data_IF_666492483305
#
_entry.id   IF_666492483305
#
_cell.length_a   1.000
_cell.length_b   1.000
_cell.length_c   1.000
_cell.angle_alpha   90.00
_cell.angle_beta   90.00
_cell.angle_gamma   90.00
#
_symmetry.space_group_name_H-M   'P 1'
#
loop_
_entity.id
_entity.type
_entity.pdbx_description
1 polymer ?
#
# COMPACT_ATOMS: atom_id res chain seq x y z
N UNK A 1 -7.85 -2.80 9.18
CA UNK A 1 -8.22 -2.41 7.63
C UNK A 1 -7.48 -3.04 6.68
N UNK A 2 -6.33 -2.67 6.50
CA UNK A 2 -5.22 -3.42 5.52
C UNK A 2 -5.24 -4.85 4.99
N UNK A 3 -4.92 -5.86 6.60
CA UNK A 3 -5.01 -7.39 6.12
C UNK A 3 -5.85 -7.77 5.73
N UNK A 4 -7.28 -7.20 5.83
CA UNK A 4 -8.44 -7.41 5.56
C UNK A 4 -8.61 -7.44 3.92
N UNK A 5 -8.07 -6.52 3.07
CA UNK A 5 -7.63 -6.44 1.74
C UNK A 5 -7.22 -7.48 1.15
N UNK A 6 -5.80 -7.57 2.13
CA UNK A 6 -5.37 -8.67 1.40
C UNK A 6 -5.68 -10.00 0.96
N UNK A 7 -6.05 -10.58 2.19
CA UNK A 7 -7.24 -11.73 2.82
C UNK A 7 -8.06 -11.47 1.83
N UNK A 8 -9.00 -10.86 1.51
CA UNK A 8 -9.95 -10.64 0.58
C UNK A 8 -9.53 -11.23 -0.60
N UNK A 9 -8.09 -10.90 -1.05
CA UNK A 9 -7.83 -10.89 -2.73
C UNK A 9 -7.06 -12.07 -2.71
N UNK A 10 -6.70 -12.73 -1.57
CA UNK A 10 -5.83 -13.73 -1.89
C UNK A 10 -6.84 -15.08 -1.77
N UNK A 11 -7.81 -14.99 -1.08
CA UNK A 11 -9.05 -15.62 -1.19
C UNK A 11 -9.78 -16.27 -2.20
N UNK A 12 -9.87 -17.09 -2.99
CA UNK A 12 -10.75 -17.31 -4.42
C UNK A 12 -12.33 -16.67 -4.20
N UNK A 13 -13.08 -17.75 -2.91
CA UNK A 13 -14.21 -17.43 -2.88
C UNK A 13 -14.77 -16.00 -2.53
N UNK A 14 -13.86 -14.97 -2.11
CA UNK A 14 -13.46 -13.38 -1.47
C UNK A 14 -13.56 -12.86 -2.65
N UNK A 15 -12.68 -13.05 -3.91
CA UNK A 15 -11.94 -12.48 -5.12
C UNK A 15 -12.28 -12.34 -6.57
N UNK A 16 -12.93 -14.10 -6.47
CA UNK A 16 -12.83 -14.98 -8.00
C UNK A 16 -11.57 -14.57 -8.63
N UNK A 17 -10.51 -14.85 -7.66
CA UNK A 17 -9.41 -14.97 -8.56
C UNK A 17 -8.37 -15.98 -7.88
N UNK A 18 -7.45 -16.73 -8.71
CA UNK A 18 -6.87 -17.93 -8.07
C UNK A 18 -6.11 -17.63 -6.93
N UNK A 19 -6.58 -18.63 -6.04
CA UNK A 19 -6.00 -18.82 -4.38
C UNK A 19 -4.41 -18.30 -4.68
N UNK A 20 -4.28 -17.54 -3.18
CA UNK A 20 -3.12 -17.05 -3.87
C UNK A 20 -2.26 -16.39 -5.03
N UNK A 21 -2.62 -16.34 -5.82
CA UNK A 21 -2.99 -15.45 -6.78
C UNK A 21 -1.83 -16.01 -7.78
N UNK A 22 -1.98 -17.24 -7.97
CA UNK A 22 -1.15 -18.46 -8.36
C UNK A 22 -1.92 -19.37 -9.43
N UNK A 23 -1.16 -19.93 -10.93
CA UNK A 23 -2.27 -20.61 -11.51
C UNK A 23 -2.04 -21.94 -11.22
N UNK A 24 -1.60 -22.40 -10.73
CA UNK A 24 -0.95 -23.98 -10.56
C UNK A 24 -0.75 -24.30 -9.13
N UNK A 25 -2.17 -23.79 -8.50
CA UNK A 25 -2.28 -23.85 -6.82
C UNK A 25 -1.98 -25.65 -6.52
N UNK A 26 -1.46 -25.55 -5.21
CA UNK A 26 -0.71 -27.24 -4.93
C UNK A 26 0.74 -27.37 -5.52
N UNK A 27 1.17 -26.65 -6.35
CA UNK A 27 2.59 -26.82 -6.63
C UNK A 27 3.12 -25.67 -6.41
N UNK A 28 2.52 -24.53 -6.27
CA UNK A 28 3.27 -22.93 -6.45
C UNK A 28 2.61 -22.39 -5.04
N UNK A 29 3.13 -21.81 -4.26
CA UNK A 29 2.36 -21.19 -2.96
C UNK A 29 2.11 -19.98 -3.08
N UNK A 30 2.99 -19.16 -4.44
CA UNK A 30 2.25 -17.78 -4.80
C UNK A 30 2.44 -16.73 -3.84
N UNK A 31 1.86 -16.07 -3.26
CA UNK A 31 1.74 -14.83 -2.37
C UNK A 31 1.31 -15.52 -1.28
N UNK A 32 1.33 -16.73 -0.80
CA UNK A 32 0.98 -17.34 0.94
C UNK A 32 2.13 -17.28 1.80
N UNK A 33 3.07 -16.70 1.66
CA UNK A 33 4.36 -16.60 2.56
C UNK A 33 4.29 -15.12 2.62
N UNK A 34 3.97 -14.16 1.90
CA UNK A 34 4.19 -12.69 1.97
C UNK A 34 2.87 -12.32 2.81
N UNK A 35 2.15 -13.15 2.61
CA UNK A 35 0.44 -13.36 3.54
C UNK A 35 1.29 -12.88 5.15
N UNK A 36 1.88 -13.97 5.24
CA UNK A 36 2.20 -14.22 6.36
C UNK A 36 3.20 -13.21 7.03
N UNK A 37 4.13 -12.87 6.58
CA UNK A 37 5.11 -11.72 6.83
C UNK A 37 4.22 -10.53 7.28
N UNK A 38 3.10 -10.34 6.42
CA UNK A 38 2.01 -9.26 6.56
C UNK A 38 1.35 -9.33 7.75
N UNK A 39 0.87 -10.32 7.87
CA UNK A 39 0.21 -10.33 9.02
C UNK A 39 0.65 -10.44 10.06
N UNK A 40 2.28 -11.16 10.52
CA UNK A 40 2.86 -11.45 11.66
C UNK A 40 3.62 -9.79 12.07
N UNK A 41 3.88 -8.98 10.76
CA UNK A 41 4.09 -7.22 11.57
C UNK A 41 2.55 -6.62 11.83
N UNK A 42 1.59 -6.83 11.32
CA UNK A 42 0.55 -6.17 11.65
C UNK A 42 0.18 -6.53 13.30
N UNK A 43 0.68 -7.83 13.78
CA UNK A 43 0.00 -8.41 15.42
C UNK A 43 1.57 -8.08 15.99
N UNK A 44 2.65 -7.83 15.65
CA UNK A 44 3.66 -6.89 16.48
C UNK A 44 2.73 -5.19 16.54
N UNK A 45 1.96 -4.99 15.42
CA UNK A 45 2.38 -3.32 15.78
C UNK A 45 0.71 -3.19 16.97
N UNK A 46 -0.12 -4.26 17.19
CA UNK A 46 -1.41 -4.43 18.05
C UNK A 46 -0.16 -4.05 19.34
N UNK A 47 0.97 -4.61 19.59
CA UNK A 47 1.78 -3.96 20.92
C UNK A 47 2.02 -3.35 20.98
N UNK A 48 2.69 -2.56 20.08
CA UNK A 48 3.17 -1.26 19.94
C UNK A 48 2.45 -0.59 19.79
N UNK A 49 1.18 -0.45 19.80
CA UNK A 49 0.10 0.59 19.66
C UNK A 49 -0.08 0.99 21.58
N UNK A 50 0.47 -0.08 21.97
CA UNK A 50 0.02 0.03 23.68
C UNK A 50 0.56 1.53 23.86
N UNK A 51 -0.32 2.88 24.80
CA UNK A 51 0.38 4.07 25.10
C UNK A 51 1.19 3.81 26.00
N UNK A 52 2.54 4.63 25.45
CA UNK A 52 3.07 5.04 26.72
C UNK A 52 4.13 5.82 27.27
N UNK A 53 2.74 6.81 27.10
CA UNK A 53 2.26 8.06 27.33
C UNK A 53 1.15 7.79 28.54
N UNK A 54 0.75 6.79 28.66
CA UNK A 54 0.01 6.71 30.03
C UNK A 54 0.76 6.08 31.16
N UNK A 55 2.07 6.24 31.51
CA UNK A 55 2.74 5.42 32.80
C UNK A 55 3.51 6.68 32.89
N UNK A 56 3.81 6.78 34.37
CA UNK A 56 4.74 8.01 34.71
C UNK A 56 5.30 7.36 35.81
N UNK A 57 6.31 7.54 35.97
CA UNK A 57 7.37 6.60 37.36
C UNK A 57 8.08 8.28 37.85
N UNK A 58 7.46 7.90 39.17
CA UNK A 58 8.35 9.36 39.74
C UNK A 58 9.69 9.49 39.79
N UNK A 59 10.59 10.66 39.59
CA UNK A 59 12.11 10.79 40.03
C UNK A 59 11.90 12.03 40.32
N UNK A 60 13.57 11.44 41.21
CA UNK A 60 14.56 12.92 42.01
C UNK A 60 13.95 12.80 42.95
N UNK A 61 13.05 11.56 43.81
CA UNK A 61 12.72 12.57 45.04
C UNK A 61 10.90 13.14 45.27
N UNK A 62 10.19 12.59 44.57
CA UNK A 62 9.41 13.62 43.75
C UNK A 62 9.27 14.68 43.53
N UNK A 63 10.61 15.22 43.23
CA UNK A 63 10.55 16.70 42.14
C UNK A 63 9.99 16.68 41.02
N UNK A 64 10.07 15.65 40.16
CA UNK A 64 9.37 15.23 38.79
C UNK A 64 8.48 13.84 38.98
N UNK A 65 7.55 14.47 39.37
CA UNK A 65 6.34 13.51 40.08
C UNK A 65 5.22 13.42 38.97
N UNK A 66 5.68 14.35 37.62
CA UNK A 66 4.73 13.49 36.68
C UNK A 66 5.79 13.68 35.04
N UNK A 67 5.93 12.46 34.43
CA UNK A 67 6.67 12.68 33.66
C UNK A 67 5.87 11.58 32.05
N UNK A 68 6.73 11.93 30.94
CA UNK A 68 5.37 11.61 29.36
C UNK A 68 5.95 10.30 29.14
N UNK A 69 6.84 9.91 29.63
CA UNK A 69 7.42 8.51 28.60
C UNK A 69 8.06 9.19 27.11
N UNK A 70 7.89 10.12 26.88
CA UNK A 70 8.24 10.26 25.40
C UNK A 70 8.79 9.65 24.31
N UNK A 71 10.29 9.58 25.13
CA UNK A 71 11.45 8.86 24.60
C UNK A 71 10.78 6.88 23.66
N UNK A 72 10.12 6.52 24.71
CA UNK A 72 9.39 5.46 24.37
C UNK A 72 8.20 5.21 23.10
N UNK A 73 7.77 6.51 23.81
CA UNK A 73 6.75 7.09 22.14
C UNK A 73 7.17 7.59 21.13
N UNK A 74 8.08 7.77 20.97
CA UNK A 74 8.57 8.04 19.53
C UNK A 74 9.54 7.02 18.75
N UNK A 75 10.21 6.85 19.41
CA UNK A 75 10.65 4.91 19.31
C UNK A 75 9.55 3.84 18.66
N UNK A 76 8.76 3.67 19.54
CA UNK A 76 7.46 3.03 18.89
C UNK A 76 6.55 3.32 17.86
N UNK A 77 6.47 4.75 17.85
CA UNK A 77 6.04 4.99 16.50
C UNK A 77 6.75 5.12 15.32
N UNK A 78 8.21 5.76 15.29
CA UNK A 78 8.96 5.05 14.40
C UNK A 78 8.76 3.79 13.66
N UNK A 79 8.94 2.66 14.64
CA UNK A 79 9.00 1.05 14.30
C UNK A 79 7.73 1.14 13.70
N UNK A 80 6.57 1.68 14.55
CA UNK A 80 4.84 1.31 13.53
C UNK A 80 5.03 1.77 12.43
N UNK A 81 5.35 3.08 11.83
CA UNK A 81 5.49 4.06 11.05
C UNK A 81 6.59 2.78 9.65
N UNK A 82 7.33 2.18 10.25
CA UNK A 82 8.62 1.44 10.03
C UNK A 82 7.80 0.12 9.72
N UNK A 83 6.96 -0.71 9.97
CA UNK A 83 6.06 -1.84 10.15
C UNK A 83 5.06 -1.55 8.97
N UNK A 84 4.48 -0.03 9.17
CA UNK A 84 3.77 0.21 7.89
C UNK A 84 4.24 0.41 6.49
N UNK A 85 5.47 0.84 6.14
CA UNK A 85 6.44 0.72 5.17
C UNK A 85 6.96 -0.59 5.22
N UNK A 86 6.93 -1.47 5.73
CA UNK A 86 7.73 -2.64 6.10
C UNK A 86 6.80 -3.93 6.18
N UNK A 87 5.80 -4.11 6.43
CA UNK A 87 4.54 -5.10 6.39
C UNK A 87 4.82 -5.98 5.03
N UNK A 88 5.88 -5.62 4.26
CA UNK A 88 6.19 -5.43 2.88
C UNK A 88 7.47 -5.85 2.69
N UNK A 89 8.40 -6.25 3.71
CA UNK A 89 9.72 -6.43 3.86
C UNK A 89 10.15 -8.34 4.65
N UNK A 90 10.13 -9.03 4.52
CA UNK A 90 11.23 -9.99 5.03
C UNK A 90 12.62 -9.25 4.78
N UNK A 91 12.84 -8.74 5.69
CA UNK A 91 14.14 -9.00 6.23
C UNK A 91 14.66 -8.49 7.68
N UNK A 92 15.10 -9.69 8.98
CA UNK A 92 16.33 -9.55 9.45
C UNK A 92 17.24 -8.50 9.08
N UNK A 93 17.99 -7.63 9.81
CA UNK A 93 18.97 -7.02 9.73
C UNK A 93 18.93 -5.89 8.16
N UNK A 94 18.70 -4.86 8.93
CA UNK A 94 19.34 -4.00 8.04
C UNK A 94 19.07 -2.71 9.04
N UNK A 95 20.00 -1.89 10.27
CA UNK A 95 20.30 -1.10 10.82
C UNK A 95 20.28 0.55 10.12
N UNK A 96 19.54 1.30 10.75
CA UNK A 96 19.83 2.56 10.38
C UNK A 96 19.66 3.57 8.96
N UNK A 97 18.36 3.69 8.64
CA UNK A 97 18.63 4.96 7.41
C UNK A 97 17.37 5.69 8.61
N UNK A 98 17.73 6.71 9.35
CA UNK A 98 16.72 7.67 10.09
C UNK A 98 16.27 8.70 8.71
N UNK A 99 15.05 9.38 8.28
CA UNK A 99 14.79 10.18 7.53
C UNK A 99 13.50 9.45 6.76
N UNK A 100 12.31 10.53 6.74
CA UNK A 100 11.38 10.94 6.07
C UNK A 100 9.97 10.62 5.66
N UNK A 101 9.06 10.72 6.40
CA UNK A 101 7.64 11.37 5.69
C UNK A 101 6.91 9.86 4.46
N UNK A 102 6.14 10.15 4.89
CA UNK A 102 4.85 9.64 4.67
C UNK A 102 4.80 9.35 3.08
N UNK A 103 4.10 7.74 3.11
CA UNK A 103 3.27 6.90 2.49
C UNK A 103 3.10 5.64 2.82
N UNK A 104 1.20 5.62 2.88
CA UNK A 104 0.67 4.47 3.05
C UNK A 104 0.70 3.36 1.71
N UNK A 105 0.82 2.32 1.55
CA UNK A 105 0.09 1.42 1.07
C UNK A 105 1.31 0.65 -0.21
N UNK A 106 2.50 0.58 0.05
CA UNK A 106 3.68 -0.01 -0.79
C UNK A 106 3.46 -1.31 -1.19
N UNK A 107 3.31 -2.29 -0.40
CA UNK A 107 3.65 -3.64 -1.19
C UNK A 107 2.27 -4.28 -1.52
N UNK A 108 1.00 -3.82 -1.46
CA UNK A 108 -0.27 -3.94 -2.32
C UNK A 108 0.05 -3.33 -3.57
N UNK A 109 0.73 -3.28 -3.76
CA UNK A 109 0.81 -2.25 -5.37
C UNK A 109 1.08 -3.41 -6.26
N UNK A 110 2.16 -4.37 -5.79
CA UNK A 110 2.69 -5.78 -6.66
C UNK A 110 1.68 -6.75 -6.66
N UNK A 111 1.08 -6.90 -5.51
CA UNK A 111 -0.09 -8.64 -5.27
C UNK A 111 -1.25 -7.53 -6.52
N UNK A 112 -1.51 -6.07 -6.10
CA UNK A 112 -2.94 -5.77 -6.59
C UNK A 112 -2.79 -5.98 -8.30
N UNK A 113 -1.36 -5.43 -8.94
CA UNK A 113 -1.00 -5.98 -9.93
C UNK A 113 -1.38 -7.43 -10.78
N UNK A 114 -0.35 -8.44 -10.11
CA UNK A 114 -0.85 -9.60 -10.30
C UNK A 114 -2.30 -10.31 -10.80
N UNK A 115 -3.17 -9.76 -9.54
CA UNK A 115 -4.79 -9.52 -9.88
C UNK A 115 -5.16 -9.11 -11.00
N UNK A 116 -4.24 -8.09 -11.31
CA UNK A 116 -5.26 -7.78 -12.72
C UNK A 116 -4.28 -8.75 -14.19
N UNK A 117 -3.46 -9.37 -13.99
CA UNK A 117 -2.87 -10.10 -14.80
C UNK A 117 -3.94 -11.20 -15.16
N UNK A 118 -4.72 -11.89 -13.45
CA UNK A 118 -5.60 -12.96 -14.01
C UNK A 118 -7.10 -12.47 -14.38
N UNK A 119 -6.91 -11.01 -15.21
CA UNK A 119 -8.17 -10.28 -15.56
C UNK A 119 -8.14 -10.16 -16.54
N UNK A 120 -6.79 -9.90 -17.24
CA UNK A 120 -7.08 -10.05 -18.50
C UNK A 120 -7.81 -10.67 -19.93
N UNK A 121 -8.21 -9.93 -20.73
CA UNK A 121 -7.85 -8.77 -21.61
C UNK A 121 -8.60 -7.32 -20.62
N UNK A 122 -9.23 -7.58 -19.36
CA UNK A 122 -9.75 -6.53 -18.89
C UNK A 122 -8.58 -5.36 -18.66
N UNK A 123 -9.14 -3.78 -18.96
CA UNK A 123 -7.80 -3.07 -18.96
C UNK A 123 -8.48 -2.36 -17.82
N UNK A 124 -7.56 -1.92 -16.59
CA UNK A 124 -8.18 -0.51 -15.61
C UNK A 124 -8.37 0.66 -16.33
N UNK A 125 -8.54 1.70 -15.89
CA UNK A 125 -8.11 2.90 -15.91
C UNK A 125 -6.69 3.59 -16.41
N UNK A 126 -6.78 4.54 -17.23
CA UNK A 126 -5.50 5.11 -18.06
C UNK A 126 -4.46 5.33 -17.04
N UNK A 127 -4.71 6.03 -15.53
CA UNK A 127 -3.30 6.22 -14.48
C UNK A 127 -3.01 4.76 -14.16
N UNK A 128 -4.43 3.89 -13.73
CA UNK A 128 -4.07 3.01 -13.00
C UNK A 128 -3.07 1.83 -13.94
N UNK A 129 -3.26 1.65 -15.28
CA UNK A 129 -2.22 1.35 -16.22
C UNK A 129 -0.44 1.33 -16.70
N UNK A 130 -0.33 3.25 -15.97
CA UNK A 130 0.44 3.66 -16.26
C UNK A 130 1.16 3.20 -15.37
N UNK A 131 0.87 3.09 -13.88
CA UNK A 131 1.30 2.63 -12.68
C UNK A 131 1.57 0.71 -12.70
N UNK A 132 0.77 0.30 -13.17
CA UNK A 132 0.84 -1.07 -13.72
C UNK A 132 1.84 -1.44 -14.51
N UNK A 133 2.65 -0.68 -15.53
CA UNK A 133 3.43 -0.98 -16.71
C UNK A 133 4.57 -0.42 -15.79
N UNK A 134 4.11 0.99 -15.16
CA UNK A 134 6.04 1.17 -14.32
C UNK A 134 5.87 -0.01 -13.45
N UNK A 135 5.13 -0.54 -12.53
CA UNK A 135 5.68 -2.06 -11.70
C UNK A 135 5.87 -3.33 -12.82
N UNK A 136 5.16 -3.22 -13.38
CA UNK A 136 6.02 -4.60 -14.38
C UNK A 136 7.69 -4.28 -15.40
N UNK A 137 7.68 -2.98 -15.34
CA UNK A 137 9.19 -2.94 -15.77
C UNK A 137 10.28 -3.35 -14.26
N UNK A 138 9.79 -3.28 -13.39
CA UNK A 138 10.47 -3.64 -12.12
C UNK A 138 10.10 -5.03 -11.18
N UNK A 139 9.04 -5.41 -12.08
CA UNK A 139 8.47 -6.53 -11.17
C UNK A 139 7.76 -7.76 -12.45
N UNK A 140 8.14 -8.20 -12.85
CA UNK A 140 7.59 -9.19 -13.97
C UNK A 140 6.32 -10.08 -13.10
N UNK A 141 5.24 -10.41 -14.21
CA UNK A 141 4.28 -11.41 -13.51
C UNK A 141 5.04 -12.50 -12.85
N UNK A 142 4.14 -13.15 -11.59
CA UNK A 142 4.51 -14.57 -11.02
C UNK A 142 3.92 -15.60 -11.91
N UNK A 143 4.54 -16.79 -12.37
CA UNK A 143 3.65 -17.75 -13.17
C UNK A 143 4.11 -18.87 -11.99
N UNK A 144 5.21 -19.10 -11.70
CA UNK A 144 5.96 -19.80 -10.49
C UNK A 144 6.57 -19.39 -9.60
N UNK A 145 6.54 -19.78 -8.39
CA UNK A 145 7.30 -19.40 -7.32
C UNK A 145 8.98 -19.35 -7.68
N UNK A 146 9.48 -18.08 -6.79
CA UNK A 146 10.38 -17.72 -7.21
C UNK A 146 10.72 -17.24 -5.91
N UNK A 147 12.44 -16.70 -6.28
CA UNK A 147 12.74 -15.85 -4.73
C UNK A 147 12.40 -13.91 -5.34
N UNK A 148 10.91 -13.74 -4.32
CA UNK A 148 10.24 -12.37 -4.64
C UNK A 148 11.00 -11.14 -3.99
N UNK A 149 12.44 -11.35 -2.90
CA UNK A 149 12.69 -10.28 -2.40
C UNK A 149 13.47 -9.62 -2.74
N UNK A 150 14.25 -9.72 -4.24
CA UNK A 150 14.82 -8.37 -4.68
C UNK A 150 13.70 -7.62 -5.57
N UNK A 151 12.56 -7.91 -5.90
CA UNK A 151 11.31 -7.33 -6.41
C UNK A 151 10.83 -6.96 -5.73
N UNK A 152 10.24 -7.27 -4.68
CA UNK A 152 9.94 -6.54 -3.55
C UNK A 152 10.66 -5.06 -3.18
N UNK A 153 12.16 -5.53 -3.05
CA UNK A 153 12.84 -4.50 -3.02
C UNK A 153 12.84 -3.24 -3.69
N UNK A 154 12.56 -3.71 -5.40
CA UNK A 154 12.64 -2.79 -6.26
C UNK A 154 11.58 -1.82 -6.55
N UNK A 155 10.11 -2.59 -6.27
CA UNK A 155 9.20 -1.73 -5.80
C UNK A 155 8.87 -0.63 -5.01
N UNK A 156 9.42 -1.61 -3.56
CA UNK A 156 10.01 -0.37 -2.74
C UNK A 156 10.73 0.86 -3.07
N UNK A 157 11.71 0.72 -3.81
CA UNK A 157 12.70 2.01 -4.39
C UNK A 157 11.97 2.67 -5.20
N UNK A 158 11.17 2.12 -5.98
CA UNK A 158 10.68 2.75 -6.85
C UNK A 158 9.09 3.57 -6.40
N UNK A 159 8.36 3.40 -5.13
CA UNK A 159 7.60 4.03 -4.75
C UNK A 159 8.47 5.22 -3.35
N UNK A 160 9.84 4.70 -3.10
CA UNK A 160 10.72 6.06 -2.17
C UNK A 160 11.52 6.82 -2.93
N UNK A 161 11.91 6.60 -4.49
CA UNK A 161 11.57 7.28 -5.34
C UNK A 161 10.82 8.47 -5.93
N UNK A 162 9.27 8.69 -5.22
CA UNK A 162 8.05 9.10 -5.34
C UNK A 162 7.81 8.84 -7.08
N UNK A 163 8.27 8.09 -7.92
CA UNK A 163 7.80 8.02 -9.27
C UNK A 163 6.52 7.77 -9.57
N UNK A 164 5.90 7.16 -8.94
CA UNK A 164 4.58 6.69 -8.82
C UNK A 164 3.46 8.09 -8.56
N UNK A 165 3.96 8.78 -7.32
CA UNK A 165 3.56 9.78 -7.02
C UNK A 165 3.41 10.65 -8.16
N UNK A 166 5.02 10.77 -9.03
CA UNK A 166 4.54 11.55 -10.48
C UNK A 166 3.38 11.37 -11.60
N UNK A 167 3.54 10.04 -11.38
CA UNK A 167 2.64 9.33 -12.45
C UNK A 167 1.06 9.43 -11.98
N UNK A 168 0.83 9.62 -11.05
CA UNK A 168 -1.14 9.91 -10.55
C UNK A 168 -1.03 11.13 -10.35
N UNK A 169 -0.07 12.29 -9.92
CA UNK A 169 0.38 13.41 -9.25
C UNK A 169 -0.77 14.61 -10.57
N UNK A 170 -0.45 14.23 -12.01
CA UNK A 170 -1.58 14.79 -12.96
C UNK A 170 -2.85 14.89 -13.00
N UNK A 171 -2.89 13.40 -12.65
CA UNK A 171 -4.43 12.88 -13.06
C UNK A 171 -5.38 13.41 -11.55
N UNK A 172 -4.58 13.34 -10.43
CA UNK A 172 -5.24 13.89 -9.31
C UNK A 172 -5.52 15.49 -9.24
N UNK A 173 -4.72 16.15 -9.45
CA UNK A 173 -4.65 17.91 -9.77
C UNK A 173 -5.80 17.90 -10.67
N UNK A 174 -6.41 16.92 -12.20
CA UNK A 174 -7.15 17.26 -12.48
C UNK A 174 -8.97 16.90 -11.65
N UNK A 175 -8.39 16.04 -11.27
CA UNK A 175 -9.65 15.78 -10.30
C UNK A 175 -10.11 16.29 -9.16
N UNK A 176 -9.24 16.62 -8.46
CA UNK A 176 -9.57 17.87 -7.51
C UNK A 176 -10.23 19.57 -8.19
N UNK A 177 -9.45 19.55 -9.17
CA UNK A 177 -10.49 20.74 -10.12
C UNK A 177 -11.42 20.31 -10.68
N UNK A 178 -11.71 19.29 -11.10
CA UNK A 178 -13.09 18.63 -11.32
C UNK A 178 -14.02 19.24 -10.78
N UNK A 179 -13.70 18.60 -9.37
CA UNK A 179 -14.34 18.58 -7.84
C UNK A 179 -14.94 19.78 -7.57
N UNK A 180 -13.47 20.66 -7.79
CA UNK A 180 -14.11 22.25 -7.30
C UNK A 180 -14.77 23.22 -8.37
N UNK A 181 -14.82 22.76 -9.94
CA UNK A 181 -15.84 23.38 -11.02
C UNK A 181 -17.31 23.12 -10.87
N UNK A 182 -17.43 21.53 -10.65
CA UNK A 182 -18.52 20.75 -10.26
C UNK A 182 -18.54 19.66 -9.64
N UNK A 183 -19.12 20.04 -8.59
CA UNK A 183 -19.29 18.73 -7.53
C UNK A 183 -20.37 17.94 -7.69
N UNK A 184 -21.21 18.29 -8.54
CA UNK A 184 -22.39 17.18 -8.87
C UNK A 184 -22.12 15.74 -10.18
N UNK A 185 -21.05 16.72 -11.19
CA UNK A 185 -20.91 15.48 -12.53
C UNK A 185 -19.89 14.30 -11.61
N UNK A 186 -19.33 14.02 -10.63
CA UNK A 186 -18.92 13.45 -10.49
C UNK A 186 -19.37 12.08 -9.22
N UNK A 187 -20.97 12.62 -8.91
CA UNK A 187 -21.90 12.43 -7.93
C UNK A 187 -22.55 11.59 -8.86
N UNK A 188 -23.39 12.29 -10.26
CA UNK A 188 -24.65 11.58 -10.93
C UNK A 188 -23.84 10.80 -12.00
N UNK A 189 -22.89 10.63 -12.57
CA UNK A 189 -22.20 9.89 -13.89
C UNK A 189 -21.28 8.65 -13.37
N UNK A 190 -21.10 8.61 -12.02
CA UNK A 190 -19.81 7.81 -11.31
C UNK A 190 -20.54 6.60 -10.84
N UNK A 191 -21.12 5.61 -11.79
CA UNK A 191 -21.24 4.33 -10.53
C UNK A 191 -20.20 4.10 -10.03
N UNK A 192 -18.89 4.51 -9.98
CA UNK A 192 -17.87 4.67 -8.96
C UNK A 192 -17.02 5.75 -9.47
N UNK A 193 -16.27 6.28 -8.34
CA UNK A 193 -14.92 7.39 -8.32
C UNK A 193 -14.18 6.98 -9.68
N UNK A 194 -14.06 5.77 -9.96
CA UNK A 194 -13.08 5.16 -11.08
C UNK A 194 -13.60 5.41 -12.58
N UNK A 195 -14.75 5.44 -12.65
CA UNK A 195 -15.67 5.44 -14.15
C UNK A 195 -15.86 6.56 -14.52
N UNK A 196 -15.89 8.12 -13.99
CA UNK A 196 -15.60 9.48 -14.34
C UNK A 196 -14.61 9.65 -15.06
N UNK A 197 -13.23 8.94 -15.08
CA UNK A 197 -12.17 9.23 -15.98
C UNK A 197 -12.21 8.68 -17.35
N UNK A 198 -12.78 7.39 -17.49
CA UNK A 198 -12.57 6.79 -18.27
C UNK A 198 -13.93 7.60 -19.84
N UNK A 199 -13.04 8.44 -20.08
CA UNK A 199 -13.46 9.22 -21.35
C UNK A 199 -14.98 9.96 -21.40
N UNK A 200 -15.27 10.69 -21.66
CA UNK A 200 -15.94 12.00 -22.49
C UNK A 200 -14.65 13.00 -22.58
N UNK A 201 -15.74 13.40 -24.21
CA UNK A 201 -15.21 14.00 -24.68
C UNK A 201 -14.58 15.44 -24.41
N UNK A 202 -13.29 15.81 -25.13
CA UNK A 202 -13.12 17.57 -24.74
C UNK A 202 -13.75 18.43 -24.98
N UNK A 203 -14.33 19.20 -23.92
CA UNK A 203 -15.21 19.88 -23.53
C UNK A 203 -14.76 21.59 -24.35
N UNK A 204 -13.49 21.95 -24.62
CA UNK A 204 -12.61 23.13 -25.16
C UNK A 204 -13.59 23.46 -26.44
N UNK A 205 -14.14 22.34 -27.01
CA UNK A 205 -15.29 22.99 -28.06
C UNK A 205 -16.47 23.39 -27.72
N UNK A 206 -17.21 23.83 -26.84
CA UNK A 206 -18.41 24.38 -26.05
C UNK A 206 -18.30 25.47 -25.68
N UNK A 207 -17.65 26.45 -25.69
CA UNK A 207 -18.09 28.17 -25.53
C UNK A 207 -18.42 28.42 -27.40
#
# INVERSE_FOLDING_TARGET
MYNLLFYKKVNHELSGLPTFLTQNGGLNSGFMTVQLCAASLVSENKVLCHPSSADSIPTSCNQEDHVSMGGFSARKALKVVEHTEAGIFGHGTIGCLPGLQNIFNKKYMYFYFQGIEFLKPLKSTETLQKVYELVRSVAPPLNDDRYMQPEIQSVISLVRSNKIWTVVEPHLERMSKLESCRPDLLRQEAGSPTAAVLGFPDFSRVL
#
